data_IF_170000082116
#
_entry.id   IF_170000082116
#
_cell.length_a   1.000
_cell.length_b   1.000
_cell.length_c   1.000
_cell.angle_alpha   90.00
_cell.angle_beta   90.00
_cell.angle_gamma   90.00
#
_symmetry.space_group_name_H-M   'P 1'
#
loop_
_entity.id
_entity.type
_entity.pdbx_description
1 polymer ?
#
# COMPACT_ATOMS: atom_id res chain seq x y z
N UNK A 1 19.18 -3.77 44.67
CA UNK A 1 19.04 -4.54 42.77
C UNK A 1 18.10 -3.73 41.69
N UNK A 2 18.38 -2.31 41.55
CA UNK A 2 17.18 -1.69 40.90
C UNK A 2 17.90 -1.65 39.25
N UNK A 3 18.52 -2.54 38.76
CA UNK A 3 19.36 -2.02 37.51
C UNK A 3 19.21 -3.28 36.11
N UNK A 4 17.54 -4.21 35.98
CA UNK A 4 17.06 -4.67 35.19
C UNK A 4 16.13 -3.94 34.42
N UNK A 5 15.47 -2.98 35.34
CA UNK A 5 14.03 -2.65 34.49
C UNK A 5 13.79 -1.76 33.40
N UNK A 6 15.20 -0.55 33.85
CA UNK A 6 15.36 0.12 32.64
C UNK A 6 16.20 -0.26 31.45
N UNK A 7 16.81 -1.37 31.89
CA UNK A 7 17.63 -1.96 30.93
C UNK A 7 16.89 -3.21 29.78
N UNK A 8 16.00 -3.16 30.26
CA UNK A 8 14.70 -4.17 29.73
C UNK A 8 13.72 -3.33 28.75
N UNK A 9 13.61 -2.06 29.34
CA UNK A 9 12.31 -0.81 28.48
C UNK A 9 13.62 -0.57 27.11
N UNK A 10 14.25 0.01 27.78
CA UNK A 10 15.05 0.46 26.32
C UNK A 10 15.80 -0.70 25.43
N UNK A 11 15.97 -1.92 25.49
CA UNK A 11 15.85 -2.34 24.46
C UNK A 11 14.45 -3.23 23.26
N UNK A 12 13.19 -3.18 24.23
CA UNK A 12 12.07 -3.39 23.64
C UNK A 12 11.90 -2.45 22.74
N UNK A 13 12.10 -1.37 23.26
CA UNK A 13 12.14 0.33 22.57
C UNK A 13 12.82 -0.05 21.14
N UNK A 14 14.13 -0.08 21.45
CA UNK A 14 14.81 -0.45 20.06
C UNK A 14 14.44 -1.34 19.39
N UNK A 15 14.20 -2.61 19.67
CA UNK A 15 13.34 -3.64 18.82
C UNK A 15 12.39 -3.19 17.89
N UNK A 16 11.27 -2.80 18.75
CA UNK A 16 10.35 -1.83 18.25
C UNK A 16 10.49 -1.13 16.98
N UNK A 17 11.57 0.08 17.75
CA UNK A 17 12.21 0.79 16.45
C UNK A 17 12.81 0.20 14.78
N UNK A 18 13.54 -0.72 15.70
CA UNK A 18 14.06 -1.59 14.46
C UNK A 18 13.11 -2.00 13.16
N UNK A 19 11.83 -2.96 14.20
CA UNK A 19 10.80 -3.27 13.65
C UNK A 19 9.60 -2.39 12.68
N UNK A 20 9.43 -1.05 12.96
CA UNK A 20 9.27 -0.30 12.83
C UNK A 20 10.02 0.25 11.47
N UNK A 21 11.11 0.72 11.19
CA UNK A 21 11.75 0.77 10.33
C UNK A 21 12.30 0.03 9.10
N UNK A 22 12.12 -1.63 9.48
CA UNK A 22 12.15 -2.54 8.40
C UNK A 22 10.43 -2.56 7.88
N UNK A 23 9.35 -2.32 8.47
CA UNK A 23 8.17 -2.60 7.47
C UNK A 23 8.12 -1.23 6.90
N UNK A 24 8.62 0.07 7.29
CA UNK A 24 8.63 1.72 6.81
C UNK A 24 9.17 1.20 5.32
N UNK A 25 10.56 0.43 5.49
CA UNK A 25 11.48 0.03 3.97
C UNK A 25 10.76 -1.14 3.45
N UNK A 26 9.94 -1.78 3.82
CA UNK A 26 9.01 -2.58 2.79
C UNK A 26 7.53 -2.06 2.53
N UNK A 27 7.03 -0.93 2.81
CA UNK A 27 6.14 0.02 2.33
C UNK A 27 6.81 0.66 1.21
N UNK A 28 7.45 0.88 1.20
CA UNK A 28 8.27 2.42 0.05
C UNK A 28 8.52 1.19 -1.00
N UNK A 29 9.71 -0.18 -0.71
CA UNK A 29 9.75 -0.85 -1.80
C UNK A 29 8.48 -0.87 -2.43
N UNK A 30 7.53 -1.33 -1.71
CA UNK A 30 5.93 -1.90 -2.18
C UNK A 30 5.54 -0.76 -3.08
N UNK A 31 5.53 0.28 -2.85
CA UNK A 31 5.08 1.88 -3.79
C UNK A 31 5.66 2.01 -4.43
N UNK A 32 7.04 1.60 -4.30
CA UNK A 32 8.54 1.76 -5.83
C UNK A 32 7.82 0.80 -6.84
N UNK A 33 7.65 -0.78 -6.10
CA UNK A 33 6.68 -1.33 -6.94
C UNK A 33 5.56 -1.36 -7.99
N UNK A 34 4.63 -0.48 -7.07
CA UNK A 34 3.42 0.10 -7.84
C UNK A 34 3.20 0.80 -8.40
N UNK A 35 3.98 1.64 -7.93
CA UNK A 35 4.99 2.69 -9.13
C UNK A 35 5.16 2.48 -10.29
N UNK A 36 5.77 0.98 -10.53
CA UNK A 36 6.52 0.44 -11.86
C UNK A 36 5.44 0.09 -12.69
N UNK A 37 4.19 -0.26 -12.39
CA UNK A 37 3.19 -0.89 -13.18
C UNK A 37 2.38 0.07 -14.09
N UNK A 38 1.39 -0.13 -14.46
CA UNK A 38 0.59 0.37 -15.45
C UNK A 38 -0.60 1.43 -14.72
N UNK A 39 -0.79 1.89 -15.02
CA UNK A 39 -2.05 2.88 -14.46
C UNK A 39 -3.18 2.27 -14.53
N UNK A 40 -3.94 1.16 -15.36
CA UNK A 40 -5.25 0.44 -15.46
C UNK A 40 -4.69 -0.36 -16.88
N UNK A 41 -4.98 -1.58 -16.91
CA UNK A 41 -4.91 -2.21 -17.98
C UNK A 41 -5.60 -1.58 -19.33
N UNK A 42 -6.33 -0.54 -19.01
CA UNK A 42 -7.27 -0.24 -20.59
C UNK A 42 -6.11 0.76 -21.33
N UNK A 43 -5.41 1.44 -20.92
CA UNK A 43 -4.31 2.25 -20.88
C UNK A 43 -3.60 2.10 -21.94
N UNK A 44 -2.82 0.38 -21.88
CA UNK A 44 -2.22 -0.24 -23.02
C UNK A 44 -2.91 0.05 -24.56
N UNK A 45 -3.74 -0.52 -24.55
CA UNK A 45 -4.41 -0.43 -25.74
C UNK A 45 -5.04 0.90 -26.55
N UNK A 46 -5.32 1.87 -25.86
CA UNK A 46 -5.95 3.20 -26.67
C UNK A 46 -5.35 4.14 -27.26
N UNK A 47 -5.37 4.77 -27.77
CA UNK A 47 -5.10 6.01 -28.53
C UNK A 47 -5.19 7.48 -27.88
N UNK A 48 -6.64 7.07 -27.47
CA UNK A 48 -7.36 7.82 -26.25
C UNK A 48 -8.16 7.04 -25.35
N UNK A 49 -7.73 7.68 -23.80
CA UNK A 49 -7.75 7.45 -22.80
C UNK A 49 -9.64 8.11 -22.34
N UNK A 50 -10.32 7.38 -22.29
CA UNK A 50 -11.73 8.08 -21.42
C UNK A 50 -11.54 7.25 -20.31
N UNK A 51 -11.99 8.53 -19.43
CA UNK A 51 -12.72 7.71 -17.72
C UNK A 51 -13.13 6.76 -17.50
N UNK A 52 -14.31 6.51 -18.64
CA UNK A 52 -15.55 5.44 -18.76
C UNK A 52 -15.00 4.44 -19.17
N UNK A 53 -13.65 4.27 -19.21
CA UNK A 53 -13.60 2.89 -19.94
C UNK A 53 -12.07 2.59 -19.19
N UNK A 54 -11.87 3.19 -17.94
CA UNK A 54 -11.13 2.35 -16.40
C UNK A 54 -11.57 1.31 -15.91
N UNK A 55 -11.07 1.05 -15.24
CA UNK A 55 -11.99 -0.17 -13.76
C UNK A 55 -12.40 0.35 -13.57
N UNK A 56 -13.97 0.55 -13.33
CA UNK A 56 -15.07 1.24 -12.20
C UNK A 56 -14.38 0.36 -10.78
N UNK A 57 -14.71 1.68 -9.90
CA UNK A 57 -14.58 1.67 -8.60
C UNK A 57 -14.72 0.33 -7.85
N UNK A 58 -15.76 -0.53 -8.07
CA UNK A 58 -16.79 -1.73 -7.84
C UNK A 58 -15.86 -2.95 -8.23
N UNK A 59 -15.00 -2.58 -9.25
CA UNK A 59 -14.42 -3.87 -9.96
C UNK A 59 -12.61 -3.47 -9.29
N UNK A 60 -11.82 -2.91 -8.75
CA UNK A 60 -10.57 -2.32 -8.91
C UNK A 60 -10.07 -3.50 -7.44
N UNK A 61 -9.01 -3.92 -8.17
CA UNK A 61 -8.65 -5.47 -7.49
C UNK A 61 -7.73 -6.50 -8.46
N UNK A 62 -7.51 -7.25 -8.29
CA UNK A 62 -7.07 -8.34 -9.34
C UNK A 62 -8.19 -9.21 -9.82
N UNK A 63 -8.10 -8.85 -10.98
CA UNK A 63 -9.71 -9.84 -12.04
C UNK A 63 -8.99 -11.13 -11.84
N UNK A 64 -7.78 -11.39 -12.40
CA UNK A 64 -7.42 -13.20 -12.79
C UNK A 64 -5.72 -13.23 -11.98
N UNK A 65 -5.12 -12.38 -11.78
CA UNK A 65 -4.22 -11.94 -11.94
C UNK A 65 -3.58 -12.54 -9.87
N UNK A 66 -2.57 -13.38 -10.31
CA UNK A 66 -1.94 -13.88 -8.71
C UNK A 66 -0.55 -12.56 -8.34
N UNK A 67 -0.27 -11.90 -7.00
CA UNK A 67 1.14 -11.65 -7.01
C UNK A 67 1.87 -12.96 -6.83
N UNK A 68 3.15 -12.30 -7.62
CA UNK A 68 3.97 -11.09 -7.67
C UNK A 68 3.31 -10.68 -9.53
N UNK A 69 2.30 -11.28 -10.00
CA UNK A 69 1.84 -11.52 -11.32
C UNK A 69 1.00 -9.92 -11.44
N UNK A 70 0.79 -8.93 -10.92
CA UNK A 70 0.00 -8.04 -10.80
C UNK A 70 1.00 -7.53 -11.25
N UNK A 71 0.27 -6.26 -12.86
CA UNK A 71 0.67 -6.01 -14.34
C UNK A 71 0.05 -3.88 -14.36
N UNK A 72 -0.77 -4.14 -13.07
CA UNK A 72 -1.61 -2.82 -12.94
C UNK A 72 -1.72 -2.40 -11.87
N UNK A 73 -2.17 -1.08 -11.52
CA UNK A 73 -1.91 -0.74 -10.09
C UNK A 73 -3.55 -0.86 -9.50
N UNK A 74 -4.21 -1.22 -9.55
CA UNK A 74 -5.69 -1.58 -9.19
C UNK A 74 -5.51 -2.87 -8.82
N UNK A 75 -4.53 -3.84 -9.52
CA UNK A 75 -4.48 -5.05 -9.12
C UNK A 75 -4.13 -5.11 -7.52
N UNK A 76 -3.44 -4.09 -7.04
CA UNK A 76 -3.09 -3.72 -5.54
C UNK A 76 -4.08 -3.76 -4.45
N UNK A 77 -4.84 -3.23 -5.05
CA UNK A 77 -6.84 -3.08 -4.40
C UNK A 77 -6.70 -4.29 -3.22
N UNK A 78 -6.83 -4.03 -1.94
CA UNK A 78 -6.74 -5.30 -0.53
C UNK A 78 -5.68 -5.90 -0.86
N UNK A 79 -4.72 -5.99 -1.64
CA UNK A 79 -3.80 -6.77 -1.20
C UNK A 79 -2.93 -6.90 -0.15
N UNK A 80 -2.46 -8.02 0.81
CA UNK A 80 -2.07 -8.27 2.00
C UNK A 80 -0.27 -8.79 1.76
N UNK A 81 0.65 -7.95 2.00
CA UNK A 81 2.28 -8.78 2.05
C UNK A 81 2.48 -8.82 3.53
N UNK A 82 2.56 -10.40 3.87
CA UNK A 82 3.10 -10.16 5.25
C UNK A 82 4.48 -10.18 5.16
N UNK A 83 4.79 -9.52 6.65
CA UNK A 83 6.43 -9.68 6.78
C UNK A 83 6.76 -10.36 8.21
N UNK A 84 8.06 -11.28 8.08
CA UNK A 84 8.55 -11.86 8.89
C UNK A 84 9.55 -11.41 9.29
N UNK A 85 9.43 -10.86 10.75
CA UNK A 85 10.49 -9.97 11.17
C UNK A 85 11.70 -11.08 11.86
N UNK A 86 13.01 -10.18 11.85
CA UNK A 86 13.85 -11.39 12.75
C UNK A 86 13.90 -11.90 14.37
N UNK A 87 13.26 -11.29 14.69
CA UNK A 87 13.06 -11.70 16.28
C UNK A 87 11.33 -12.19 16.13
N UNK A 88 10.76 -12.46 15.36
CA UNK A 88 9.36 -13.69 14.84
C UNK A 88 8.27 -12.82 15.44
N UNK A 89 8.62 -11.85 15.40
CA UNK A 89 7.05 -10.75 15.19
C UNK A 89 6.61 -10.94 14.12
N UNK A 90 5.51 -11.09 13.84
CA UNK A 90 4.86 -10.50 12.25
C UNK A 90 4.27 -9.20 11.93
N UNK A 91 4.18 -8.61 10.86
CA UNK A 91 3.49 -7.21 10.41
C UNK A 91 2.78 -7.67 9.30
N UNK A 92 1.94 -6.62 8.96
CA UNK A 92 1.24 -6.78 7.73
C UNK A 92 1.26 -5.39 6.82
N UNK A 93 1.37 -5.59 5.76
CA UNK A 93 1.32 -3.83 4.77
C UNK A 93 -0.04 -4.75 4.15
N UNK A 94 -1.17 -3.72 4.25
CA UNK A 94 -2.58 -3.48 3.75
C UNK A 94 -2.64 -2.63 2.84
N UNK A 95 -2.99 -3.18 1.21
CA UNK A 95 -2.62 -1.86 0.31
C UNK A 95 -4.64 -1.34 0.03
N UNK A 96 -4.52 -0.39 0.04
CA UNK A 96 -6.07 0.15 -0.65
C UNK A 96 -5.59 1.00 -2.04
N UNK A 97 -6.65 0.53 -3.39
CA UNK A 97 -6.43 1.70 -4.16
C UNK A 97 -7.96 2.55 -3.95
N UNK A 98 -8.21 3.69 -4.19
CA UNK A 98 -9.31 4.33 -4.49
C UNK A 98 -8.87 5.33 -5.37
N UNK A 99 -10.03 5.83 -6.33
CA UNK A 99 -10.45 6.84 -7.08
C UNK A 99 -10.24 8.47 -6.25
N UNK A 100 -9.29 9.85 -6.42
CA UNK A 100 -9.52 10.60 -6.12
C UNK A 100 -9.89 11.96 -7.07
N UNK A 101 -10.61 12.62 -6.52
CA UNK A 101 -11.03 14.07 -7.25
C UNK A 101 -9.91 14.98 -8.01
N UNK A 102 -10.00 15.06 -9.35
CA UNK A 102 -9.37 15.64 -10.00
C UNK A 102 -9.21 17.07 -9.20
N UNK A 103 -10.09 17.95 -9.32
CA UNK A 103 -10.30 19.24 -8.77
C UNK A 103 -9.98 19.40 -7.26
N UNK A 104 -10.26 18.22 -6.52
CA UNK A 104 -9.38 17.92 -5.17
C UNK A 104 -9.33 16.70 -4.80
N UNK A 105 -7.76 16.40 -4.66
CA UNK A 105 -7.66 15.04 -4.33
C UNK A 105 -7.60 14.28 -3.18
N UNK A 106 -7.90 15.34 -2.09
CA UNK A 106 -8.10 15.01 -0.37
C UNK A 106 -9.48 14.27 -0.48
N UNK A 107 -10.23 14.20 -1.65
CA UNK A 107 -11.77 13.26 -1.82
C UNK A 107 -11.71 12.47 -2.21
N UNK A 108 -12.13 11.39 -2.32
CA UNK A 108 -12.17 10.00 -2.79
C UNK A 108 -13.23 10.04 -3.91
N UNK A 109 -13.09 9.93 -5.12
CA UNK A 109 -14.13 9.56 -6.31
C UNK A 109 -14.96 8.38 -5.99
N UNK A 110 -16.33 8.30 -6.23
CA UNK A 110 -17.33 7.18 -6.29
C UNK A 110 -16.64 6.69 -8.53
N UNK A 111 -16.43 7.48 -9.14
CA UNK A 111 -15.86 7.65 -10.36
C UNK A 111 -14.75 7.58 -11.02
N UNK A 112 -14.42 6.55 -12.03
CA UNK A 112 -13.08 7.02 -12.20
C UNK A 112 -12.79 7.70 -12.53
N UNK A 113 -11.64 8.38 -12.26
CA UNK A 113 -10.39 9.27 -12.98
C UNK A 113 -9.16 8.92 -13.07
N UNK A 114 -8.35 10.04 -13.74
CA UNK A 114 -6.69 10.01 -13.71
C UNK A 114 -6.13 10.29 -13.14
N UNK A 115 -6.80 9.70 -11.64
CA UNK A 115 -5.95 9.82 -10.77
C UNK A 115 -6.20 8.33 -9.19
N UNK A 116 -5.05 7.84 -9.17
CA UNK A 116 -5.03 6.90 -7.90
C UNK A 116 -4.72 6.87 -6.87
N UNK A 117 -4.96 6.99 -5.73
CA UNK A 117 -4.64 6.96 -4.06
C UNK A 117 -4.41 6.19 -4.14
N UNK A 118 -2.90 5.23 -3.70
CA UNK A 118 -3.10 3.99 -3.38
C UNK A 118 -1.98 4.32 -1.42
N UNK A 119 -3.08 3.74 -0.53
CA UNK A 119 -2.75 3.86 0.57
C UNK A 119 -2.15 2.53 1.19
N UNK A 120 -0.76 2.71 1.85
CA UNK A 120 -0.76 1.28 2.77
C UNK A 120 -0.59 1.31 3.84
N UNK A 121 -1.27 0.38 5.05
CA UNK A 121 -1.72 0.93 6.48
C UNK A 121 -0.80 -0.47 6.68
N UNK A 122 -0.03 -0.48 7.43
CA UNK A 122 1.30 -1.00 8.45
C UNK A 122 0.12 -1.59 9.68
N UNK A 123 0.41 -3.13 9.87
CA UNK A 123 -0.15 -3.65 11.14
C UNK A 123 0.26 -4.44 11.86
N UNK A 124 0.65 -4.47 12.81
CA UNK A 124 1.42 -5.80 14.24
C UNK A 124 0.50 -6.58 13.97
N UNK A 125 0.83 -8.12 14.56
CA UNK A 125 0.83 -9.23 15.08
C UNK A 125 -0.77 -9.07 15.43
N UNK A 126 -0.90 -7.98 16.22
CA UNK A 126 -2.40 -7.81 17.14
C UNK A 126 -2.79 -7.10 16.38
N UNK A 127 -3.33 -6.59 15.35
CA UNK A 127 -3.79 -5.71 14.45
C UNK A 127 -3.75 -4.48 14.78
N UNK A 128 -3.01 -4.05 15.49
CA UNK A 128 -2.77 -2.46 15.89
C UNK A 128 -1.91 -2.24 14.39
N UNK A 129 -2.95 -0.75 13.84
CA UNK A 129 -1.96 0.09 12.88
C UNK A 129 -0.71 0.86 13.38
N UNK A 130 0.36 0.31 12.76
CA UNK A 130 1.51 1.14 13.35
C UNK A 130 1.67 2.51 12.26
N UNK A 131 1.60 2.55 11.21
CA UNK A 131 1.62 3.57 10.85
C UNK A 131 0.77 3.50 9.15
N UNK A 132 0.69 4.72 8.54
CA UNK A 132 0.19 4.46 7.24
C UNK A 132 1.26 5.63 6.03
N UNK A 133 1.02 5.28 4.66
CA UNK A 133 1.86 5.82 3.78
C UNK A 133 0.58 5.74 2.55
N UNK A 134 0.91 6.83 2.14
CA UNK A 134 -0.05 7.46 1.09
C UNK A 134 0.12 8.27 -0.40
N UNK A 135 0.36 7.78 -1.18
CA UNK A 135 0.46 8.60 -2.72
C UNK A 135 -0.41 8.13 -3.37
N UNK A 136 -0.15 9.99 -4.40
CA UNK A 136 -1.54 9.93 -5.56
C UNK A 136 -0.75 9.81 -6.85
N UNK A 137 -1.11 8.35 -7.80
CA UNK A 137 -0.34 7.81 -8.94
C UNK A 137 -1.02 9.00 -10.09
N UNK A 138 -1.01 9.29 -11.05
CA UNK A 138 -1.19 9.91 -12.36
C UNK A 138 -1.32 8.88 -13.64
N UNK A 139 -1.84 9.11 -14.53
CA UNK A 139 -1.56 8.40 -16.33
C UNK A 139 -0.38 9.12 -16.48
N UNK A 140 -0.17 10.32 -16.06
CA UNK A 140 1.14 11.60 -16.64
C UNK A 140 2.19 11.46 -15.98
#
# INVERSE_FOLDING_TARGET
MITNKLSIETQDERIDAKNLYQSVNAAKTLFEEIKSKTFDEKIISMIFINRDSLTPNSSLGPENEIYPQFDDIDDFNGFIKQLLLENGQSYSLKVRVDYVNENNPDFLSSTPTFYKLVTIICFDQNQNRKFELKQIFSIW
#
